data_IF_520312171101
#
_entry.id   IF_520312171101
#
_cell.length_a   1.000
_cell.length_b   1.000
_cell.length_c   1.000
_cell.angle_alpha   90.00
_cell.angle_beta   90.00
_cell.angle_gamma   90.00
#
_symmetry.space_group_name_H-M   'P 1'
#
loop_
_entity.id
_entity.type
_entity.pdbx_description
1 polymer ?
#
# COMPACT_ATOMS: atom_id res chain seq x y z
N UNK A 1 -31.84 26.27 0.92
CA UNK A 1 -31.14 25.82 0.00
C UNK A 1 -32.19 24.58 -0.56
N UNK A 2 -32.11 24.51 -2.11
CA UNK A 2 -33.20 23.42 -2.43
C UNK A 2 -32.55 22.24 -3.04
N UNK A 3 -33.38 20.83 -2.17
CA UNK A 3 -32.53 19.90 -2.46
C UNK A 3 -32.85 19.27 -4.01
N UNK A 4 -33.58 20.16 -4.91
CA UNK A 4 -34.03 20.02 -5.92
C UNK A 4 -32.28 19.98 -6.91
N UNK A 5 -31.59 20.71 -6.54
CA UNK A 5 -30.25 20.89 -7.37
C UNK A 5 -29.19 19.87 -7.05
N UNK A 6 -29.54 19.13 -6.00
CA UNK A 6 -28.44 18.80 -5.34
C UNK A 6 -28.84 16.99 -6.60
N UNK A 7 -29.52 16.91 -7.08
CA UNK A 7 -30.41 15.62 -7.63
C UNK A 7 -29.69 15.73 -9.52
N UNK A 8 -29.70 17.09 -10.20
CA UNK A 8 -28.80 17.57 -10.97
C UNK A 8 -27.53 17.10 -11.74
N UNK A 9 -26.39 17.10 -10.72
CA UNK A 9 -25.46 16.85 -11.10
C UNK A 9 -24.89 15.44 -10.58
N UNK A 10 -25.41 14.44 -10.58
CA UNK A 10 -25.02 12.78 -10.38
C UNK A 10 -26.22 11.87 -10.92
N UNK A 11 -25.72 10.96 -11.39
CA UNK A 11 -26.80 10.22 -11.71
C UNK A 11 -27.69 9.27 -10.29
N UNK A 12 -27.08 9.51 -9.41
CA UNK A 12 -27.53 8.77 -8.79
C UNK A 12 -26.70 9.38 -6.88
N UNK A 13 -27.30 9.22 -5.99
CA UNK A 13 -26.31 9.47 -4.44
C UNK A 13 -25.20 8.75 -4.61
N UNK A 14 -25.25 6.77 -4.99
CA UNK A 14 -24.06 6.67 -5.31
C UNK A 14 -22.60 6.63 -5.97
N UNK A 15 -22.88 7.23 -7.31
CA UNK A 15 -22.39 8.01 -7.97
C UNK A 15 -21.79 8.97 -7.41
N UNK A 16 -22.32 9.78 -6.90
CA UNK A 16 -21.82 10.84 -5.46
C UNK A 16 -20.74 10.44 -4.67
N UNK A 17 -21.35 9.70 -3.52
CA UNK A 17 -20.34 8.80 -2.63
C UNK A 17 -19.36 8.06 -3.46
N UNK A 18 -19.45 7.62 -4.70
CA UNK A 18 -18.37 6.61 -5.04
C UNK A 18 -17.23 7.69 -5.86
N UNK A 19 -17.70 8.89 -6.06
CA UNK A 19 -16.74 9.66 -6.58
C UNK A 19 -16.18 10.38 -5.49
N UNK A 20 -16.80 10.80 -4.68
CA UNK A 20 -15.87 11.17 -3.17
C UNK A 20 -14.94 10.41 -2.12
N UNK A 21 -15.08 9.52 -2.44
CA UNK A 21 -14.58 8.08 -2.25
C UNK A 21 -13.16 7.90 -2.66
N UNK A 22 -13.48 7.95 -3.98
CA UNK A 22 -12.04 7.92 -4.97
C UNK A 22 -11.34 9.49 -4.78
N UNK A 23 -12.24 10.53 -4.67
CA UNK A 23 -11.17 12.20 -4.02
C UNK A 23 -10.32 11.44 -2.90
N UNK A 24 -10.68 11.01 -2.01
CA UNK A 24 -10.41 10.95 -1.04
C UNK A 24 -9.10 9.98 -0.76
N UNK A 25 -9.55 9.08 -1.70
CA UNK A 25 -7.92 8.10 -1.99
C UNK A 25 -6.98 8.63 -2.52
N UNK A 26 -7.14 9.49 -3.41
CA UNK A 26 -6.11 10.06 -4.33
C UNK A 26 -5.70 11.34 -3.46
N UNK A 27 -6.54 11.67 -2.83
CA UNK A 27 -5.81 12.96 -1.87
C UNK A 27 -4.84 11.94 -0.35
N UNK A 28 -5.14 10.61 0.12
CA UNK A 28 -4.09 9.89 0.86
C UNK A 28 -3.20 9.77 0.04
N UNK A 29 -2.97 8.98 -1.20
CA UNK A 29 -2.22 8.44 -1.80
C UNK A 29 -1.28 9.70 -2.52
N UNK A 30 -1.99 10.62 -2.50
CA UNK A 30 -1.04 12.35 -2.34
C UNK A 30 -0.18 12.54 -1.44
N UNK A 31 -0.80 12.42 -0.10
CA UNK A 31 -0.09 12.61 0.75
C UNK A 31 1.09 11.84 1.70
N UNK A 32 0.99 10.52 0.77
CA UNK A 32 1.93 9.77 1.17
C UNK A 32 3.13 9.59 0.35
N UNK A 33 2.84 9.90 -0.78
CA UNK A 33 3.58 10.48 -2.61
C UNK A 33 4.72 11.76 -2.09
N UNK A 34 3.75 12.73 -1.89
CA UNK A 34 4.83 13.80 -1.02
C UNK A 34 5.55 13.70 -0.02
N UNK A 35 5.38 12.94 0.82
CA UNK A 35 6.11 12.59 1.86
C UNK A 35 7.05 12.02 1.42
N UNK A 36 6.99 10.72 1.00
CA UNK A 36 8.15 9.88 0.32
C UNK A 36 9.20 10.64 -0.53
N UNK A 37 8.52 11.43 -1.32
CA UNK A 37 9.30 11.75 -2.43
C UNK A 37 10.62 13.29 -1.30
N UNK A 38 9.61 14.51 -0.34
CA UNK A 38 10.54 14.82 0.43
C UNK A 38 11.65 14.40 1.33
N UNK A 39 10.81 12.90 2.51
CA UNK A 39 11.80 12.29 2.80
C UNK A 39 13.20 11.67 1.66
N UNK A 40 13.31 11.14 0.55
CA UNK A 40 14.26 11.06 -0.47
C UNK A 40 14.86 11.80 -0.74
N UNK A 41 14.13 13.11 -0.67
CA UNK A 41 14.99 14.27 -1.26
C UNK A 41 16.15 14.69 -0.40
N UNK A 42 15.45 14.54 0.77
CA UNK A 42 16.49 15.05 2.29
C UNK A 42 17.44 13.69 2.58
N UNK A 43 17.49 12.42 2.07
CA UNK A 43 18.31 11.26 2.04
C UNK A 43 18.18 10.45 3.18
N UNK A 44 16.57 10.65 3.64
CA UNK A 44 16.29 9.48 4.71
C UNK A 44 16.43 8.50 4.58
N UNK A 45 16.93 7.43 5.70
CA UNK A 45 17.08 5.86 5.53
C UNK A 45 15.63 5.40 5.40
N UNK A 46 16.06 4.05 5.06
CA UNK A 46 14.61 3.20 4.93
C UNK A 46 13.69 3.75 6.57
N UNK A 47 13.92 3.31 7.42
CA UNK A 47 13.52 3.08 8.44
C UNK A 47 12.51 4.97 8.61
N UNK A 48 13.72 6.21 8.64
CA UNK A 48 13.15 7.14 8.86
C UNK A 48 12.38 7.31 7.87
N UNK A 49 12.26 6.99 6.54
CA UNK A 49 11.44 7.50 5.65
C UNK A 49 10.09 6.59 5.72
N UNK A 50 9.60 5.79 6.12
CA UNK A 50 8.66 4.78 6.12
C UNK A 50 7.92 5.25 7.62
N UNK A 51 8.53 6.14 8.75
CA UNK A 51 7.90 6.62 9.81
C UNK A 51 7.39 7.88 9.32
N UNK A 52 7.93 8.86 8.38
CA UNK A 52 8.39 10.26 7.77
C UNK A 52 6.33 9.97 7.44
N UNK A 53 6.42 9.11 6.04
CA UNK A 53 5.30 8.64 5.47
C UNK A 53 4.02 8.60 5.93
N UNK A 54 4.26 7.24 7.11
CA UNK A 54 2.85 6.86 7.62
C UNK A 54 2.92 8.21 8.91
N UNK A 55 3.49 8.23 9.78
CA UNK A 55 2.82 9.85 10.44
C UNK A 55 2.00 10.75 9.20
N UNK A 56 2.13 11.35 8.12
CA UNK A 56 1.38 12.08 7.79
C UNK A 56 0.10 11.15 6.92
N UNK A 57 0.27 9.80 6.67
CA UNK A 57 -1.07 9.31 6.28
C UNK A 57 -1.82 8.98 7.41
N UNK A 58 -1.28 8.77 8.30
CA UNK A 58 -2.26 8.61 9.82
C UNK A 58 -2.47 9.52 9.92
N UNK A 59 -1.64 10.43 10.61
CA UNK A 59 -2.18 11.70 11.31
C UNK A 59 -3.11 12.26 10.46
N UNK A 60 -3.68 12.24 9.03
CA UNK A 60 -4.82 12.64 7.81
C UNK A 60 -6.21 11.89 7.94
N UNK A 61 -5.29 10.52 8.57
CA UNK A 61 -6.89 9.37 8.75
C UNK A 61 -7.09 9.61 9.99
N UNK A 62 -6.66 10.18 11.24
CA UNK A 62 -6.92 10.44 12.47
C UNK A 62 -7.75 11.79 12.85
N UNK A 63 -7.10 12.65 12.49
CA UNK A 63 -7.79 14.06 11.98
C UNK A 63 -9.06 14.16 11.99
N UNK A 64 -9.43 13.37 10.85
CA UNK A 64 -10.76 13.66 10.57
C UNK A 64 -11.74 12.10 10.34
N UNK A 65 -11.83 11.15 11.80
CA UNK A 65 -12.05 10.16 12.04
C UNK A 65 -13.41 10.13 10.72
N UNK A 66 -14.15 10.37 10.40
CA UNK A 66 -15.39 10.63 10.15
C UNK A 66 -15.24 10.76 8.33
N UNK A 67 -14.07 11.27 7.83
CA UNK A 67 -13.45 10.81 6.32
C UNK A 67 -13.08 9.80 6.08
N UNK A 68 -12.37 9.14 7.11
CA UNK A 68 -11.62 8.19 7.28
C UNK A 68 -12.28 6.93 7.29
N UNK A 69 -13.17 6.88 8.05
CA UNK A 69 -14.89 5.95 8.19
C UNK A 69 -15.52 5.65 6.70
N UNK A 70 -15.39 7.27 6.46
CA UNK A 70 -16.30 7.04 5.13
C UNK A 70 -15.17 6.64 3.69
N UNK A 71 -13.99 6.58 4.00
CA UNK A 71 -13.46 5.66 3.01
C UNK A 71 -12.74 4.63 3.03
N UNK A 72 -13.12 3.97 4.64
CA UNK A 72 -12.85 2.68 4.52
C UNK A 72 -13.87 1.67 5.60
N UNK A 73 -15.10 2.44 5.36
CA UNK A 73 -16.56 2.02 5.96
C UNK A 73 -16.73 0.56 5.33
N UNK A 74 -16.81 -0.05 6.52
CA UNK A 74 -17.64 -1.61 5.80
C UNK A 74 -18.64 -1.81 4.89
N UNK A 75 -18.22 -1.88 4.08
CA UNK A 75 -19.35 -2.35 2.54
C UNK A 75 -20.34 -3.54 3.31
N UNK A 76 -20.42 -3.67 4.37
CA UNK A 76 -21.47 -5.03 4.83
C UNK A 76 -23.01 -4.70 4.47
N UNK A 77 -23.31 -3.41 4.14
CA UNK A 77 -24.55 -3.08 3.48
C UNK A 77 -24.83 -2.60 2.16
N UNK A 78 -23.61 -2.78 1.43
CA UNK A 78 -23.02 -1.84 -0.08
C UNK A 78 -22.35 -2.99 -0.65
N UNK A 79 -22.81 -3.87 -1.63
CA UNK A 79 -22.02 -4.29 -2.74
C UNK A 79 -20.79 -3.77 -3.65
N UNK A 80 -21.72 -2.14 -3.71
CA UNK A 80 -20.62 -1.15 -4.28
C UNK A 80 -19.49 -0.70 -3.74
N UNK A 81 -19.92 -0.24 -2.55
CA UNK A 81 -18.65 0.46 -1.63
C UNK A 81 -17.52 -0.68 -1.38
N UNK A 82 -17.98 -2.28 -1.24
CA UNK A 82 -16.93 -2.90 -1.02
C UNK A 82 -16.06 -3.07 -2.38
N UNK A 83 -16.14 -3.63 -3.81
CA UNK A 83 -15.51 -2.94 -4.83
C UNK A 83 -15.11 -1.95 -4.77
N UNK A 84 -15.06 -0.69 -4.44
CA UNK A 84 -14.49 0.40 -4.55
C UNK A 84 -13.42 0.66 -3.26
N UNK A 85 -13.88 -0.49 -2.01
CA UNK A 85 -12.27 -0.39 -1.50
C UNK A 85 -11.35 -1.26 -1.75
N UNK A 86 -11.72 -2.38 -2.12
CA UNK A 86 -10.86 -3.21 -2.97
C UNK A 86 -9.94 -2.73 -3.70
N UNK A 87 -10.92 -2.05 -5.06
CA UNK A 87 -10.19 -0.93 -5.83
C UNK A 87 -9.19 0.15 -5.08
N UNK A 88 -9.49 1.08 -4.26
CA UNK A 88 -8.86 1.97 -3.47
C UNK A 88 -7.96 1.38 -2.91
N UNK A 89 -7.68 -0.01 -2.35
CA UNK A 89 -6.61 -1.02 -1.13
C UNK A 89 -5.28 -0.93 -2.78
N UNK A 90 -5.90 -1.99 -4.10
CA UNK A 90 -5.59 -2.50 -4.81
C UNK A 90 -4.26 -1.14 -5.72
N UNK A 91 -5.06 0.04 -5.77
CA UNK A 91 -4.65 1.89 -6.50
C UNK A 91 -3.64 1.68 -4.94
N UNK A 92 -3.41 1.84 -3.96
CA UNK A 92 -2.61 2.33 -2.97
C UNK A 92 -1.44 0.83 -2.86
N UNK A 93 -1.71 -0.47 -3.23
CA UNK A 93 -0.82 -1.30 -2.90
C UNK A 93 -0.04 -1.35 -4.44
N UNK A 94 -0.29 -0.53 -5.46
CA UNK A 94 -0.19 -0.93 -6.54
C UNK A 94 1.32 0.53 -6.69
N UNK A 95 0.97 1.39 -5.85
CA UNK A 95 1.36 2.74 -5.78
C UNK A 95 2.85 2.31 -4.66
N UNK A 96 2.37 1.63 -3.92
CA UNK A 96 3.80 1.10 -3.00
C UNK A 96 4.31 0.27 -3.90
N UNK A 97 4.13 -0.29 -4.44
CA UNK A 97 4.98 -1.66 -5.03
C UNK A 97 5.81 -0.77 -6.12
N UNK A 98 5.37 -0.25 -6.96
CA UNK A 98 6.10 0.49 -7.56
C UNK A 98 7.13 1.40 -7.14
N UNK A 99 6.48 2.27 -5.95
CA UNK A 99 7.63 2.90 -5.12
C UNK A 99 9.27 1.85 -4.74
N UNK A 100 8.73 0.86 -4.08
CA UNK A 100 9.35 -0.57 -3.68
C UNK A 100 10.65 -0.55 -4.80
N UNK A 101 10.01 -0.79 -6.29
CA UNK A 101 10.83 -1.10 -7.06
C UNK A 101 11.92 0.45 -7.75
N UNK A 102 11.33 1.11 -7.39
CA UNK A 102 12.13 2.44 -7.61
C UNK A 102 13.55 2.98 -6.53
N UNK A 103 12.59 2.51 -5.57
CA UNK A 103 13.71 2.56 -4.24
C UNK A 103 14.70 1.07 -4.16
N UNK A 104 14.50 -0.01 -4.23
CA UNK A 104 15.43 -0.80 -3.92
C UNK A 104 16.11 -1.54 -5.81
N UNK A 105 16.31 -0.32 -6.76
CA UNK A 105 16.58 -0.23 -8.30
C UNK A 105 16.25 -1.95 -8.29
N UNK A 106 15.04 -2.94 -7.83
CA UNK A 106 14.89 -4.32 -8.12
C UNK A 106 14.24 -4.31 -9.81
N UNK A 107 15.10 -5.01 -10.80
CA UNK A 107 14.62 -5.15 -11.79
C UNK A 107 13.35 -5.26 -12.47
N UNK A 108 12.70 -6.65 -12.87
CA UNK A 108 10.91 -6.72 -12.55
C UNK A 108 10.35 -6.90 -11.76
N UNK A 109 9.14 -6.65 -11.39
CA UNK A 109 7.87 -6.50 -10.78
C UNK A 109 8.05 -7.90 -9.99
N UNK A 110 7.89 -8.17 -8.61
CA UNK A 110 8.21 -9.25 -7.69
C UNK A 110 6.81 -9.27 -7.64
N UNK A 111 5.93 -10.63 -7.93
CA UNK A 111 4.70 -10.86 -7.29
C UNK A 111 5.02 -10.87 -5.80
N UNK A 112 5.60 -11.49 -5.12
CA UNK A 112 5.57 -10.98 -3.32
C UNK A 112 5.57 -9.33 -3.64
N UNK A 113 6.06 -9.07 -3.97
CA UNK A 113 6.14 -7.19 -3.97
C UNK A 113 4.77 -6.90 -4.01
N UNK A 114 3.83 -7.35 -4.54
CA UNK A 114 2.12 -6.82 -5.01
C UNK A 114 1.78 -7.35 -3.74
N UNK A 115 1.83 -8.97 -3.44
CA UNK A 115 1.13 -9.40 -1.99
C UNK A 115 1.81 -8.87 -0.83
N UNK A 116 2.79 -8.49 -0.65
CA UNK A 116 3.38 -7.74 0.55
C UNK A 116 2.94 -6.66 0.78
N UNK A 117 2.82 -5.62 -0.37
CA UNK A 117 2.00 -4.28 -0.58
C UNK A 117 0.76 -4.20 -0.46
N UNK A 118 -0.16 -5.07 -0.95
CA UNK A 118 -1.90 -5.33 -0.27
C UNK A 118 -1.77 -5.61 0.95
N UNK A 119 -0.99 -6.70 1.70
CA UNK A 119 -0.95 -6.96 3.17
C UNK A 119 -0.84 -5.72 3.86
N UNK A 120 0.34 -4.85 3.88
CA UNK A 120 0.97 -3.78 4.72
C UNK A 120 -0.38 -2.98 4.56
N UNK A 121 -1.24 -2.57 2.74
CA UNK A 121 -2.08 -1.24 2.95
C UNK A 121 -3.06 -1.54 3.86
N UNK A 122 -3.42 -3.06 3.86
CA UNK A 122 -5.22 -3.50 4.37
C UNK A 122 -4.53 -3.50 5.73
N UNK A 123 -4.12 -4.40 6.13
CA UNK A 123 -3.48 -3.98 7.60
C UNK A 123 -3.23 -2.97 8.16
N UNK A 124 -2.46 -2.47 7.61
CA UNK A 124 -2.74 -0.57 8.31
C UNK A 124 -3.97 0.07 8.59
N UNK A 125 -5.04 -0.13 7.14
CA UNK A 125 -6.07 0.77 7.28
C UNK A 125 -7.28 -0.03 8.13
N UNK A 126 -6.99 -1.43 8.54
CA UNK A 126 -7.32 -2.28 10.03
C UNK A 126 -6.79 -1.96 11.13
N UNK A 127 -5.55 -1.62 10.98
CA UNK A 127 -4.90 -1.37 12.57
C UNK A 127 -5.36 -0.23 12.76
N UNK A 128 -5.54 0.99 12.03
CA UNK A 128 -6.18 2.67 12.05
C UNK A 128 -7.84 2.80 12.55
N UNK A 129 -8.70 1.82 11.73
CA UNK A 129 -9.95 2.05 12.37
C UNK A 129 -10.09 1.04 13.82
N UNK A 130 -9.34 -0.29 13.99
CA UNK A 130 -9.08 -0.69 15.30
C UNK A 130 -8.74 0.42 16.56
N UNK A 131 -7.72 1.34 15.86
CA UNK A 131 -7.10 2.53 16.93
C UNK A 131 -8.55 3.34 17.19
N UNK A 132 -9.13 4.47 16.07
CA UNK A 132 -10.00 4.48 15.93
C UNK A 132 -11.76 4.62 16.47
N UNK A 133 -11.83 3.16 16.98
CA UNK A 133 -12.51 2.04 17.95
C UNK A 133 -12.32 2.39 18.93
N UNK A 134 -11.16 2.56 19.45
CA UNK A 134 -10.28 2.39 20.42
C UNK A 134 -10.22 0.46 21.42
N UNK A 135 -9.96 -0.44 20.09
CA UNK A 135 -9.57 -1.42 20.53
C UNK A 135 -8.20 -1.25 20.81
N UNK A 136 -7.57 -0.72 20.75
CA UNK A 136 -6.06 -0.92 20.87
C UNK A 136 -5.58 0.68 21.59
N UNK A 137 -5.22 0.25 22.45
CA UNK A 137 -4.64 1.66 23.45
C UNK A 137 -2.69 1.79 23.40
N UNK A 138 -2.53 2.82 22.39
CA UNK A 138 -1.34 3.25 22.26
C UNK A 138 -1.14 4.65 21.89
N UNK A 139 -0.06 5.12 22.43
CA UNK A 139 -0.30 6.77 21.47
C UNK A 139 0.25 6.47 19.95
N UNK A 140 -0.39 8.06 19.94
CA UNK A 140 0.04 7.97 18.28
C UNK A 140 1.22 7.44 17.66
N UNK A 141 2.23 8.36 18.62
CA UNK A 141 3.75 7.75 18.24
C UNK A 141 3.93 6.51 18.31
N UNK A 142 3.80 5.51 19.41
CA UNK A 142 3.84 4.07 19.23
C UNK A 142 2.88 3.98 18.17
N UNK A 143 2.03 3.81 17.84
CA UNK A 143 1.62 3.18 16.81
C UNK A 143 2.15 3.32 15.49
N UNK A 144 2.34 5.02 14.70
CA UNK A 144 3.42 5.00 14.16
C UNK A 144 4.39 4.35 13.97
N UNK A 145 5.27 4.14 14.93
CA UNK A 145 6.33 3.49 14.94
C UNK A 145 5.91 1.75 14.54
N UNK A 146 5.58 1.56 15.33
CA UNK A 146 4.64 0.16 15.25
C UNK A 146 4.66 -0.68 13.67
N UNK A 147 3.52 0.48 13.17
CA UNK A 147 3.38 0.16 11.71
C UNK A 147 4.38 0.51 10.86
N UNK A 148 5.37 1.64 11.00
CA UNK A 148 6.62 1.53 10.44
C UNK A 148 7.47 0.58 10.18
N UNK A 149 7.64 0.10 11.81
CA UNK A 149 8.86 -1.44 11.70
C UNK A 149 7.91 -2.48 10.83
N UNK A 150 6.98 -2.89 11.13
CA UNK A 150 6.22 -3.61 10.26
C UNK A 150 6.29 -3.62 8.20
N UNK A 151 6.26 -2.40 8.77
CA UNK A 151 6.39 -1.60 6.58
C UNK A 151 8.15 -2.47 6.34
N UNK A 152 8.81 -1.83 7.03
CA UNK A 152 10.07 -2.35 6.84
C UNK A 152 10.62 -3.60 6.89
N UNK A 153 10.06 -4.53 7.75
CA UNK A 153 9.85 -6.11 8.03
C UNK A 153 9.37 -6.48 7.11
N UNK A 154 8.55 -6.07 6.62
CA UNK A 154 7.82 -6.81 5.06
C UNK A 154 8.59 -6.46 4.15
N UNK A 155 8.99 -5.35 4.14
CA UNK A 155 9.83 -5.32 2.45
C UNK A 155 10.78 -5.77 2.62
N UNK A 156 11.73 -6.03 3.25
CA UNK A 156 13.20 -6.66 3.60
C UNK A 156 13.00 -7.97 3.29
N UNK A 157 11.79 -8.61 4.14
CA UNK A 157 11.48 -10.21 3.68
C UNK A 157 11.03 -10.44 2.38
N UNK A 158 10.21 -9.50 1.65
CA UNK A 158 9.50 -9.52 0.26
C UNK A 158 10.72 -9.49 -0.89
N UNK A 159 12.24 -8.77 -0.37
CA UNK A 159 13.47 -8.55 -1.27
C UNK A 159 14.29 -9.70 -1.14
N UNK A 160 14.06 -10.53 0.52
CA UNK A 160 14.90 -11.81 0.61
C UNK A 160 14.07 -13.12 -0.08
N UNK A 161 12.97 -13.11 -0.17
CA UNK A 161 12.17 -14.22 -0.95
C UNK A 161 12.30 -14.11 -2.35
N UNK A 162 12.38 -12.58 -2.96
CA UNK A 162 12.59 -12.52 -4.13
C UNK A 162 14.06 -13.28 -4.65
N UNK A 163 15.21 -13.31 -3.96
CA UNK A 163 16.57 -13.54 -4.30
C UNK A 163 16.33 -14.69 -3.93
N UNK A 164 15.76 -15.65 -2.95
CA UNK A 164 15.52 -17.39 -2.89
C UNK A 164 14.91 -17.37 -3.99
N UNK A 165 13.79 -17.39 -4.38
CA UNK A 165 13.15 -17.98 -5.59
C UNK A 165 13.67 -17.66 -6.75
N UNK A 166 14.33 -16.29 -7.17
CA UNK A 166 15.10 -16.57 -7.85
C UNK A 166 16.60 -17.60 -8.26
N UNK A 167 17.05 -17.51 -7.10
CA UNK A 167 18.13 -18.80 -6.92
C UNK A 167 17.61 -20.56 -7.17
N UNK A 168 16.34 -20.53 -6.58
CA UNK A 168 15.38 -21.74 -6.84
C UNK A 168 15.16 -22.06 -8.54
N UNK A 169 14.96 -21.05 -9.27
CA UNK A 169 14.74 -20.48 -10.68
C UNK A 169 15.21 -21.01 -11.56
N UNK A 170 17.18 -20.56 -11.14
CA UNK A 170 17.89 -20.66 -11.45
C UNK A 170 18.67 -22.19 -11.22
N UNK A 171 18.52 -23.21 -10.39
CA UNK A 171 18.97 -23.81 -10.44
C UNK A 171 18.46 -25.25 -10.92
N UNK A 172 16.71 -24.78 -10.85
CA UNK A 172 15.73 -25.69 -11.97
C UNK A 172 15.69 -25.72 -13.76
N UNK A 173 16.48 -24.01 -13.70
CA UNK A 173 17.57 -24.29 -15.30
C UNK A 173 17.71 -25.51 -16.00
N UNK A 174 17.23 -26.04 -17.08
CA UNK A 174 17.77 -27.54 -17.36
C UNK A 174 19.01 -27.17 -17.93
N UNK A 175 20.15 -27.81 -17.24
CA UNK A 175 21.05 -27.24 -17.62
C UNK A 175 21.72 -27.60 -19.07
N UNK A 176 22.35 -26.50 -19.69
CA UNK A 176 22.78 -26.53 -21.01
C UNK A 176 24.08 -27.06 -21.13
N UNK A 177 24.03 -28.44 -21.42
CA UNK A 177 24.81 -29.28 -21.57
C UNK A 177 26.29 -28.82 -22.24
N UNK A 178 26.92 -29.13 -21.64
CA UNK A 178 28.09 -28.32 -21.99
C UNK A 178 29.04 -29.14 -23.83
N UNK A 179 28.80 -28.12 -24.80
CA UNK A 179 29.17 -28.32 -26.23
C UNK A 179 30.51 -28.56 -26.45
N UNK A 180 31.39 -30.38 -26.16
CA UNK A 180 32.36 -30.95 -26.23
C UNK A 180 33.56 -30.31 -26.23
N UNK A 181 35.33 -30.39 -26.36
CA UNK A 181 35.44 -31.61 -27.20
C UNK A 181 36.76 -32.41 -26.09
N UNK A 182 36.76 -33.68 -25.98
CA UNK A 182 38.03 -34.52 -26.20
C UNK A 182 37.64 -35.90 -26.14
N UNK A 183 37.51 -36.59 -27.45
CA UNK A 183 39.43 -36.82 -28.56
C UNK A 183 40.28 -37.50 -28.03
N UNK A 184 40.70 -38.72 -28.30
CA UNK A 184 41.92 -40.01 -28.74
C UNK A 184 41.86 -41.03 -27.63
N UNK A 185 42.33 -42.05 -28.12
CA UNK A 185 42.84 -43.71 -27.48
C UNK A 185 42.15 -44.56 -28.50
#
# INVERSE_FOLDING_TARGET
MNKRYFYESFDSLDAMAAALVDDLAEELIGIGQNAALSGWQEGMDTPALARQVLDRCIGWMVDEPARTRLLFSSASENPQALEQRKTVIRKMARVLSTFSLQYHQAGEPLPIAHVGSALLVGGTIEAVMSWLDADVVVSREEFVEDIACFWVAVGDSAVSLSQSRGIGRALDAPGTGDPWPSGGG
#
